data_IF_021703973952
#
_entry.id   IF_021703973952
#
_cell.length_a   1.000
_cell.length_b   1.000
_cell.length_c   1.000
_cell.angle_alpha   90.00
_cell.angle_beta   90.00
_cell.angle_gamma   90.00
#
_symmetry.space_group_name_H-M   'P 1'
#
loop_
_entity.id
_entity.type
_entity.pdbx_description
1 polymer ?
#
# COMPACT_ATOMS: atom_id res chain seq x y z
N UNK A 1 0.41 -38.01 26.44
CA UNK A 1 0.63 -37.31 25.33
C UNK A 1 0.84 -35.77 25.83
N UNK A 2 1.76 -34.81 25.68
CA UNK A 2 1.94 -33.29 26.24
C UNK A 2 1.01 -32.72 24.76
N UNK A 3 0.23 -31.44 25.67
CA UNK A 3 -0.18 -30.40 25.35
C UNK A 3 0.22 -29.86 23.98
N UNK A 4 1.98 -29.81 23.37
CA UNK A 4 2.22 -29.35 22.75
C UNK A 4 2.48 -30.48 21.59
N UNK A 5 2.45 -31.85 21.49
CA UNK A 5 2.13 -33.05 21.02
C UNK A 5 1.42 -33.05 20.29
N UNK A 6 -0.23 -32.49 20.96
CA UNK A 6 -1.78 -32.09 20.16
C UNK A 6 -2.00 -31.51 19.70
N UNK A 7 -0.94 -30.16 19.97
CA UNK A 7 -1.19 -28.98 18.84
C UNK A 7 -1.09 -28.81 17.55
N UNK A 8 0.76 -29.96 17.53
CA UNK A 8 0.78 -30.41 16.26
C UNK A 8 0.11 -30.73 15.50
N UNK A 9 0.18 -32.13 16.27
CA UNK A 9 -0.77 -32.99 15.06
C UNK A 9 -2.06 -32.34 14.71
N UNK A 10 -2.60 -31.18 15.58
CA UNK A 10 -3.67 -30.71 15.10
C UNK A 10 -3.49 -29.94 13.72
N UNK A 11 -2.66 -29.29 13.92
CA UNK A 11 -1.80 -28.59 12.83
C UNK A 11 -1.68 -29.38 11.97
N UNK A 12 -0.71 -30.74 11.86
CA UNK A 12 -0.56 -31.12 10.83
C UNK A 12 -1.76 -31.37 10.18
N UNK A 13 -3.52 -32.25 10.68
CA UNK A 13 -4.14 -32.26 10.38
C UNK A 13 -5.41 -31.17 9.55
N UNK A 14 -5.21 -29.93 9.87
CA UNK A 14 -5.62 -29.03 9.59
C UNK A 14 -5.12 -28.65 8.17
N UNK A 15 -3.79 -28.69 8.36
CA UNK A 15 -3.14 -28.53 7.07
C UNK A 15 -3.30 -29.31 5.69
N UNK A 16 -3.20 -30.68 6.63
CA UNK A 16 -3.30 -31.84 5.20
C UNK A 16 -4.93 -31.92 5.11
N UNK A 17 -5.90 -31.22 5.81
CA UNK A 17 -7.26 -31.06 5.48
C UNK A 17 -7.57 -29.64 4.35
N UNK A 18 -6.50 -28.65 4.20
CA UNK A 18 -6.51 -27.57 3.99
C UNK A 18 -5.95 -27.64 2.59
N UNK A 19 -4.92 -28.40 2.45
CA UNK A 19 -4.51 -29.22 1.31
C UNK A 19 -5.49 -29.81 0.40
N UNK A 20 -6.52 -30.50 0.88
CA UNK A 20 -6.97 -31.64 0.22
C UNK A 20 -8.16 -30.71 -0.30
N UNK A 21 -8.49 -29.82 0.36
CA UNK A 21 -9.61 -28.75 0.26
C UNK A 21 -9.34 -27.79 -1.06
N UNK A 22 -7.69 -27.13 -0.90
CA UNK A 22 -7.43 -26.54 -1.96
C UNK A 22 -7.69 -27.30 -3.61
N UNK A 23 -6.96 -28.55 -3.18
CA UNK A 23 -6.48 -29.46 -4.48
C UNK A 23 -8.20 -29.69 -5.24
N UNK A 24 -9.11 -30.18 -3.96
CA UNK A 24 -10.63 -30.30 -4.73
C UNK A 24 -11.28 -29.16 -5.40
N UNK A 25 -11.52 -27.87 -4.85
CA UNK A 25 -11.87 -26.77 -5.22
C UNK A 25 -11.47 -25.73 -6.21
N UNK A 26 -9.80 -26.27 -6.51
CA UNK A 26 -9.45 -25.43 -7.95
C UNK A 26 -8.94 -26.35 -9.07
N UNK A 27 -9.53 -27.09 -9.60
CA UNK A 27 -9.49 -28.30 -10.73
C UNK A 27 -9.72 -27.03 -12.24
N UNK A 28 -9.23 -25.65 -12.30
CA UNK A 28 -9.57 -24.63 -13.47
C UNK A 28 -8.31 -24.80 -14.02
N UNK A 29 -7.89 -25.47 -14.86
CA UNK A 29 -6.98 -24.93 -16.35
C UNK A 29 -5.74 -24.17 -17.34
N UNK A 30 -4.74 -24.64 -17.62
CA UNK A 30 -3.59 -24.25 -18.38
C UNK A 30 -3.29 -24.72 -19.66
N UNK A 31 -3.13 -24.26 -20.84
CA UNK A 31 -3.85 -24.58 -22.45
C UNK A 31 -3.00 -25.76 -23.16
N UNK A 32 -3.50 -27.18 -23.54
CA UNK A 32 -2.86 -28.04 -24.21
C UNK A 32 -3.73 -27.78 -25.67
N UNK A 33 -2.65 -27.39 -26.76
CA UNK A 33 -3.35 -27.44 -28.21
C UNK A 33 -3.43 -28.99 -29.05
N UNK A 34 -4.82 -29.12 -28.47
CA UNK A 34 -5.54 -30.67 -28.82
C UNK A 34 -5.79 -30.60 -30.00
N UNK A 35 -5.79 -30.53 -31.30
CA UNK A 35 -5.97 -30.43 -33.16
C UNK A 35 -7.31 -31.78 -32.82
N UNK A 36 -8.56 -31.38 -33.04
CA UNK A 36 -9.42 -30.37 -33.94
C UNK A 36 -10.40 -29.71 -32.57
N UNK A 37 -10.24 -29.69 -31.26
CA UNK A 37 -11.18 -29.10 -30.77
C UNK A 37 -11.00 -27.85 -30.02
N UNK A 38 -11.36 -27.22 -29.30
CA UNK A 38 -11.22 -25.53 -28.81
C UNK A 38 -10.24 -25.83 -27.77
N UNK A 39 -9.27 -24.85 -27.63
CA UNK A 39 -8.09 -24.45 -26.86
C UNK A 39 -8.18 -24.95 -24.96
N UNK A 40 -7.82 -25.84 -24.94
CA UNK A 40 -8.18 -26.25 -23.37
C UNK A 40 -6.79 -26.44 -22.01
N UNK A 41 -7.23 -25.22 -21.63
CA UNK A 41 -6.23 -24.85 -20.17
C UNK A 41 -6.44 -25.94 -19.04
N UNK A 42 -5.03 -26.64 -18.95
CA UNK A 42 -4.86 -27.88 -18.25
C UNK A 42 -3.17 -27.70 -16.82
N UNK A 43 -3.53 -26.74 -15.67
CA UNK A 43 -2.54 -26.22 -15.16
C UNK A 43 -1.95 -27.26 -13.99
N UNK A 44 -0.69 -27.70 -14.30
CA UNK A 44 0.11 -28.48 -12.84
C UNK A 44 -0.37 -27.93 -11.68
N UNK A 45 -1.24 -28.58 -10.79
CA UNK A 45 -1.59 -27.57 -9.43
C UNK A 45 -0.36 -27.85 -8.50
N UNK A 46 0.22 -28.55 -8.90
CA UNK A 46 1.88 -27.95 -7.82
C UNK A 46 3.04 -27.22 -8.67
N UNK A 47 2.48 -26.51 -9.77
CA UNK A 47 3.87 -25.05 -9.76
C UNK A 47 2.26 -23.84 -9.87
N UNK A 48 1.37 -24.10 -10.08
CA UNK A 48 -0.13 -23.45 -9.66
C UNK A 48 0.19 -23.17 -7.56
N UNK A 49 0.46 -24.03 -7.36
CA UNK A 49 0.52 -23.85 -5.62
C UNK A 49 1.62 -23.41 -5.37
N UNK A 50 2.81 -23.69 -5.79
CA UNK A 50 4.20 -23.14 -5.77
C UNK A 50 4.54 -21.48 -5.87
N UNK A 51 3.37 -20.92 -7.36
CA UNK A 51 3.64 -19.76 -7.72
C UNK A 51 2.47 -18.87 -6.77
N UNK A 52 1.13 -19.63 -6.32
CA UNK A 52 0.48 -18.95 -5.76
C UNK A 52 1.32 -18.56 -3.80
N UNK A 53 1.51 -19.61 -3.33
CA UNK A 53 2.91 -19.72 -2.68
C UNK A 53 4.02 -18.26 -2.38
N UNK A 54 4.36 -18.77 -3.34
CA UNK A 54 5.54 -17.02 -4.26
C UNK A 54 5.04 -15.78 -3.86
N UNK A 55 3.13 -15.55 -5.01
CA UNK A 55 3.16 -14.11 -4.74
C UNK A 55 3.08 -14.06 -3.13
N UNK A 56 2.27 -15.01 -2.57
CA UNK A 56 1.78 -14.60 -0.79
C UNK A 56 3.01 -14.52 -0.12
N UNK A 57 4.41 -14.78 -0.12
CA UNK A 57 5.45 -14.94 0.46
C UNK A 57 6.12 -13.39 -0.18
N UNK A 58 5.99 -13.05 -1.39
CA UNK A 58 6.24 -11.49 -2.02
C UNK A 58 5.57 -10.54 -1.36
N UNK A 59 4.37 -10.73 -1.58
CA UNK A 59 3.41 -10.04 -0.85
C UNK A 59 3.52 -10.04 0.66
N UNK A 60 3.82 -11.04 1.78
CA UNK A 60 3.89 -10.91 3.37
C UNK A 60 5.46 -9.80 3.39
N UNK A 61 6.31 -10.45 2.17
CA UNK A 61 7.81 -9.41 2.70
C UNK A 61 7.70 -7.92 2.15
N UNK A 62 6.78 -7.34 1.21
CA UNK A 62 6.39 -6.16 0.95
C UNK A 62 5.51 -5.41 2.02
N UNK A 63 4.26 -6.11 2.44
CA UNK A 63 3.62 -6.01 3.69
C UNK A 63 4.55 -5.61 5.04
N UNK A 64 5.15 -6.46 5.16
CA UNK A 64 6.44 -6.19 6.72
C UNK A 64 7.27 -5.11 6.33
N UNK A 65 7.31 -5.36 5.27
CA UNK A 65 8.24 -3.80 4.53
C UNK A 65 7.26 -1.96 4.86
N UNK A 66 6.09 -2.49 4.23
CA UNK A 66 5.28 -1.19 4.37
C UNK A 66 5.10 -0.99 5.88
N UNK A 67 4.59 -1.82 6.67
CA UNK A 67 4.70 -2.08 8.47
C UNK A 67 5.94 -1.28 9.02
N UNK A 68 7.03 -1.46 8.28
CA UNK A 68 8.28 -1.33 9.38
C UNK A 68 8.13 0.30 8.51
N UNK A 69 7.93 0.76 7.61
CA UNK A 69 7.78 2.37 6.81
C UNK A 69 6.83 3.36 8.13
N UNK A 70 6.32 2.87 9.40
CA UNK A 70 5.38 2.53 10.33
C UNK A 70 4.27 3.54 10.34
N UNK A 71 3.97 4.50 10.95
CA UNK A 71 2.58 5.79 10.41
C UNK A 71 2.63 6.51 9.17
N UNK A 72 3.67 6.13 8.28
CA UNK A 72 3.44 6.68 7.05
C UNK A 72 2.48 5.89 6.00
N UNK A 73 1.78 5.08 6.33
CA UNK A 73 1.08 4.02 5.54
C UNK A 73 -0.26 3.68 6.24
N UNK A 74 -1.19 3.83 5.69
CA UNK A 74 -2.74 3.79 5.34
C UNK A 74 -3.36 2.30 4.49
N UNK A 75 -4.05 1.69 5.29
CA UNK A 75 -4.06 0.51 4.81
C UNK A 75 -5.66 0.59 4.22
N UNK A 76 -6.13 0.70 2.92
CA UNK A 76 -7.57 0.57 2.41
C UNK A 76 -7.86 -0.69 1.89
N UNK A 77 -9.18 -1.39 2.70
CA UNK A 77 -9.51 -2.57 2.30
C UNK A 77 -10.62 -2.08 1.21
N UNK A 78 -10.66 -1.82 0.04
CA UNK A 78 -11.70 -2.00 -1.16
C UNK A 78 -12.15 -3.28 -1.22
N UNK A 79 -13.35 -3.30 -1.86
CA UNK A 79 -14.11 -4.66 -1.59
C UNK A 79 -13.31 -5.69 -2.74
N UNK A 80 -12.93 -5.49 -3.61
CA UNK A 80 -11.71 -6.12 -4.43
C UNK A 80 -10.52 -6.28 -4.50
N UNK A 81 -9.75 -5.15 -3.51
CA UNK A 81 -8.52 -4.72 -4.14
C UNK A 81 -8.00 -3.96 -2.80
N UNK A 82 -6.85 -4.47 -2.32
CA UNK A 82 -5.78 -4.14 -1.37
C UNK A 82 -5.16 -2.57 -1.67
N UNK A 83 -5.08 -1.46 -1.12
CA UNK A 83 -4.93 0.07 -1.27
C UNK A 83 -3.60 0.40 -0.31
N UNK A 84 -2.90 0.24 -0.69
CA UNK A 84 -1.82 1.17 0.28
C UNK A 84 -1.60 2.41 0.32
N UNK A 85 -2.36 3.27 0.70
CA UNK A 85 -2.00 4.69 0.55
C UNK A 85 -0.57 4.78 2.03
N UNK A 86 0.29 5.69 0.84
CA UNK A 86 1.50 5.80 1.57
C UNK A 86 1.91 7.60 1.94
N UNK A 87 1.85 8.29 2.82
CA UNK A 87 1.75 9.53 3.18
C UNK A 87 3.24 9.91 2.62
N UNK A 88 4.13 9.74 2.43
CA UNK A 88 5.45 10.29 2.72
C UNK A 88 6.17 9.53 1.01
N UNK A 89 6.54 10.58 0.13
CA UNK A 89 7.27 10.22 -1.01
C UNK A 89 8.84 9.18 -1.11
N UNK A 90 9.43 9.29 0.17
CA UNK A 90 10.53 8.24 0.26
C UNK A 90 9.85 7.35 0.29
N UNK A 91 9.09 6.87 1.49
CA UNK A 91 8.56 5.44 1.83
C UNK A 91 7.97 5.11 0.13
N UNK A 92 7.40 5.75 -0.09
CA UNK A 92 6.51 5.21 -1.76
C UNK A 92 7.58 4.88 -2.47
N UNK A 93 8.54 5.32 -2.78
CA UNK A 93 9.97 4.65 -3.64
C UNK A 93 10.17 4.31 -3.42
N UNK A 94 10.69 4.04 -2.03
CA UNK A 94 11.51 2.70 -1.43
C UNK A 94 10.72 1.52 -1.65
N UNK A 95 9.10 1.46 -1.92
CA UNK A 95 8.62 0.09 -1.91
C UNK A 95 8.34 -0.05 -3.23
N UNK A 96 8.48 0.91 -4.35
CA UNK A 96 8.52 0.94 -5.82
C UNK A 96 9.74 0.41 -6.46
N UNK A 97 11.11 0.78 -6.01
CA UNK A 97 12.39 0.11 -6.16
C UNK A 97 11.89 -1.42 -5.93
N UNK A 98 11.65 -1.73 -4.53
CA UNK A 98 12.07 -2.79 -4.49
C UNK A 98 10.54 -4.08 -5.18
N UNK A 99 9.69 -3.08 -5.56
CA UNK A 99 8.67 -4.11 -6.58
C UNK A 99 9.40 -3.89 -7.76
N UNK A 100 10.14 -3.39 -8.17
CA UNK A 100 10.99 -3.00 -9.62
C UNK A 100 12.06 -4.31 -9.78
N UNK A 101 12.74 -4.10 -8.47
CA UNK A 101 13.89 -5.24 -8.00
C UNK A 101 13.17 -6.73 -8.24
N UNK A 102 11.65 -6.95 -7.69
CA UNK A 102 11.69 -8.13 -8.46
C UNK A 102 10.87 -8.41 -9.01
N UNK A 103 9.93 -7.56 -9.78
CA UNK A 103 9.38 -7.83 -11.07
C UNK A 103 10.17 -6.29 -12.35
N UNK A 104 10.33 -6.22 -12.70
CA UNK A 104 11.14 -5.14 -13.79
C UNK A 104 10.01 -4.62 -14.68
N UNK A 105 8.88 -5.11 -15.16
CA UNK A 105 7.74 -4.85 -15.57
C UNK A 105 6.57 -4.55 -14.66
N UNK A 106 6.96 -3.65 -13.68
CA UNK A 106 6.01 -2.91 -12.74
C UNK A 106 5.82 -0.96 -13.57
N UNK A 107 4.87 -1.14 -13.45
CA UNK A 107 4.95 0.50 -14.32
C UNK A 107 4.38 1.28 -13.65
N UNK A 108 5.31 2.74 -13.05
CA UNK A 108 4.65 3.51 -12.46
C UNK A 108 3.95 4.61 -13.25
N UNK A 109 2.70 4.99 -12.44
CA UNK A 109 1.51 6.29 -12.85
C UNK A 109 1.99 7.46 -12.34
N UNK A 110 2.52 8.22 -12.48
CA UNK A 110 2.56 9.73 -12.09
C UNK A 110 1.65 10.99 -12.59
N UNK A 111 1.34 12.01 -11.38
CA UNK A 111 0.25 12.80 -11.99
C UNK A 111 1.18 14.27 -11.42
N UNK A 112 1.73 15.38 -12.21
CA UNK A 112 2.34 15.80 -11.78
C UNK A 112 1.67 17.36 -11.78
N UNK A 113 1.92 18.43 -11.29
CA UNK A 113 1.74 20.00 -10.87
C UNK A 113 1.89 20.62 -11.33
N UNK A 114 2.15 21.57 -12.30
CA UNK A 114 2.90 22.42 -13.11
C UNK A 114 2.90 24.06 -12.97
N UNK A 115 3.32 24.73 -11.99
CA UNK A 115 3.58 26.16 -11.57
C UNK A 115 4.59 27.56 -12.19
N UNK A 116 4.43 27.82 -13.47
CA UNK A 116 5.77 28.33 -13.66
C UNK A 116 7.08 27.20 -14.32
N UNK A 117 7.71 27.69 -13.36
CA UNK A 117 9.30 26.53 -13.92
C UNK A 117 9.03 25.88 -12.47
N UNK A 118 8.04 25.30 -11.65
CA UNK A 118 8.11 24.50 -10.56
C UNK A 118 7.02 23.30 -11.18
N UNK A 119 7.49 22.11 -10.83
CA UNK A 119 7.52 20.75 -10.98
C UNK A 119 6.69 19.99 -9.21
N UNK A 120 5.46 19.84 -9.12
CA UNK A 120 5.64 19.09 -8.10
C UNK A 120 4.86 17.80 -8.33
N UNK A 121 4.99 16.88 -7.88
CA UNK A 121 4.26 15.22 -7.82
C UNK A 121 3.13 15.57 -6.87
N UNK A 122 2.09 15.24 -7.66
CA UNK A 122 0.40 15.22 -6.80
C UNK A 122 -0.07 14.02 -6.50
N UNK A 123 0.40 12.57 -6.97
CA UNK A 123 -0.29 11.27 -7.30
C UNK A 123 1.18 10.61 -7.85
N UNK A 124 1.73 9.63 -7.07
CA UNK A 124 1.83 8.45 -7.64
C UNK A 124 1.36 7.07 -7.61
N UNK A 125 1.64 6.17 -8.37
CA UNK A 125 0.71 4.56 -7.66
C UNK A 125 1.24 3.90 -9.07
N UNK A 126 1.49 2.40 -7.89
CA UNK A 126 1.70 1.38 -8.95
C UNK A 126 1.27 0.24 -8.20
N UNK A 127 1.22 -0.97 -9.61
CA UNK A 127 0.30 -2.17 -9.28
C UNK A 127 1.38 -2.69 -8.77
N UNK A 128 1.55 -3.68 -7.75
CA UNK A 128 2.73 -5.40 -7.34
C UNK A 128 1.74 -6.49 -7.19
N UNK A 129 1.48 -7.32 -7.55
CA UNK A 129 0.95 -8.62 -7.26
C UNK A 129 -0.51 -8.80 -7.16
N UNK A 130 -1.39 -7.30 -7.36
CA UNK A 130 -2.80 -7.48 -7.28
C UNK A 130 -2.89 -6.62 -6.13
N UNK A 131 -2.07 -5.53 -5.59
CA UNK A 131 -2.02 -4.63 -4.31
C UNK A 131 -1.67 -3.25 -5.28
N UNK A 132 -2.35 -2.17 -5.15
CA UNK A 132 -2.05 -0.89 -5.34
C UNK A 132 -1.81 0.06 -4.30
N UNK A 133 -0.74 0.69 -4.62
CA UNK A 133 0.06 1.40 -3.89
C UNK A 133 0.07 2.83 -4.68
N UNK A 134 -0.60 3.63 -3.64
CA UNK A 134 -0.53 5.22 -3.68
C UNK A 134 0.13 6.11 -2.62
N UNK A 135 1.26 6.99 -3.63
CA UNK A 135 1.16 8.35 -2.81
C UNK A 135 0.57 9.34 -3.17
N UNK A 136 -0.20 10.26 -2.02
CA UNK A 136 -0.53 11.57 -2.88
C UNK A 136 -0.13 12.30 -1.45
N UNK A 137 0.51 13.88 -1.66
CA UNK A 137 0.67 14.68 -0.64
C UNK A 137 -0.44 15.07 0.36
N UNK A 138 0.41 14.65 1.80
CA UNK A 138 -0.84 14.14 3.03
C UNK A 138 -0.31 15.36 4.38
N UNK A 139 -1.20 15.75 5.10
CA UNK A 139 -1.14 16.81 6.22
C UNK A 139 -1.63 15.83 7.11
N UNK A 140 -1.46 15.69 8.11
CA UNK A 140 -1.88 14.33 8.84
C UNK A 140 -1.91 15.09 10.48
N UNK A 141 -3.59 15.73 10.70
CA UNK A 141 -3.55 15.84 11.99
C UNK A 141 -3.85 14.80 13.37
N UNK A 142 -2.90 15.67 13.88
CA UNK A 142 -2.73 14.78 15.24
C UNK A 142 -2.83 15.23 16.62
N UNK A 143 -3.03 15.09 17.79
CA UNK A 143 -2.48 15.00 19.10
C UNK A 143 -1.02 15.53 19.38
N UNK A 144 -0.15 15.17 18.84
CA UNK A 144 1.22 15.33 18.36
C UNK A 144 2.03 15.28 17.29
N UNK A 145 2.58 16.87 17.48
CA UNK A 145 3.06 16.99 16.00
C UNK A 145 3.46 18.63 16.01
N UNK A 146 3.67 19.06 15.27
CA UNK A 146 4.11 20.65 14.43
C UNK A 146 3.03 21.69 15.23
N UNK A 147 3.50 22.38 15.89
CA UNK A 147 2.73 23.52 16.76
C UNK A 147 2.41 24.99 15.63
N UNK A 148 1.58 25.44 15.12
CA UNK A 148 1.36 26.64 14.34
C UNK A 148 0.96 27.51 15.32
N UNK A 149 2.44 28.47 15.69
CA UNK A 149 2.06 29.60 16.11
C UNK A 149 1.73 30.74 14.91
N UNK A 150 1.86 30.58 13.80
CA UNK A 150 2.12 31.71 13.00
C UNK A 150 1.73 31.68 11.67
N UNK A 151 1.22 32.50 11.07
CA UNK A 151 1.27 32.38 9.59
C UNK A 151 1.64 31.22 8.52
N UNK A 152 3.53 31.88 8.72
CA UNK A 152 4.64 31.13 8.32
C UNK A 152 4.72 29.73 8.87
N UNK A 153 3.80 29.30 9.74
CA UNK A 153 4.01 27.89 9.83
C UNK A 153 3.25 26.89 9.17
N UNK A 154 2.45 27.47 8.97
CA UNK A 154 1.48 26.97 7.81
C UNK A 154 1.95 27.34 6.54
N UNK A 155 2.29 28.03 5.62
CA UNK A 155 3.14 27.87 4.80
C UNK A 155 4.17 27.16 4.82
N UNK A 156 5.01 26.79 5.71
CA UNK A 156 5.95 25.45 5.98
C UNK A 156 5.45 24.64 5.89
N UNK A 157 4.46 23.93 6.28
CA UNK A 157 3.89 22.94 6.41
C UNK A 157 3.20 22.41 5.01
N UNK A 158 2.91 23.22 4.05
CA UNK A 158 2.53 22.87 2.69
C UNK A 158 3.57 22.85 1.99
N UNK A 159 4.34 22.99 2.19
CA UNK A 159 5.68 23.33 1.53
C UNK A 159 6.31 21.59 2.20
N UNK A 160 6.53 21.60 3.43
CA UNK A 160 6.84 19.57 3.69
C UNK A 160 6.15 19.25 2.98
N UNK A 161 4.46 19.22 2.77
CA UNK A 161 3.68 17.97 2.25
C UNK A 161 4.05 18.05 1.27
N UNK A 162 3.70 19.56 0.22
CA UNK A 162 4.21 19.22 -1.88
C UNK A 162 5.54 18.42 -1.53
N UNK A 163 7.00 18.71 -1.20
CA UNK A 163 8.11 17.70 -1.00
C UNK A 163 7.78 16.44 -0.52
N UNK A 164 6.49 16.68 -0.62
CA UNK A 164 6.49 14.66 0.32
C UNK A 164 6.95 14.45 1.64
N UNK A 165 7.17 15.09 2.64
CA UNK A 165 7.43 14.61 4.05
C UNK A 165 6.76 14.20 4.61
N UNK A 166 4.80 14.72 4.18
CA UNK A 166 3.97 14.02 5.36
C UNK A 166 3.73 14.69 6.75
N UNK A 167 3.78 15.71 6.91
CA UNK A 167 4.01 16.17 8.28
C UNK A 167 2.60 16.05 8.78
N UNK A 168 2.97 15.81 10.51
CA UNK A 168 1.96 16.05 11.62
C UNK A 168 1.72 17.04 11.87
N UNK A 169 0.47 17.74 12.37
CA UNK A 169 0.60 18.76 12.66
C UNK A 169 -0.71 18.58 14.32
N UNK A 170 -0.54 19.18 15.33
CA UNK A 170 -0.99 19.09 16.62
C UNK A 170 -2.19 20.45 16.63
N UNK A 171 -3.31 19.39 16.11
CA UNK A 171 -4.65 20.42 16.65
C UNK A 171 -5.10 20.85 18.42
N UNK A 172 -4.44 20.39 19.31
CA UNK A 172 -4.67 20.61 20.34
C UNK A 172 -4.03 21.77 20.58
N UNK A 173 -3.14 22.32 20.52
CA UNK A 173 -1.95 23.26 21.01
C UNK A 173 -1.62 24.16 19.75
N UNK A 174 -2.21 23.93 18.78
CA UNK A 174 -2.22 24.85 17.92
C UNK A 174 -3.14 25.99 17.60
N UNK A 175 -3.25 27.15 16.96
CA UNK A 175 -3.99 28.27 17.21
C UNK A 175 -5.26 28.11 16.00
N UNK A 176 -6.71 27.62 15.98
CA UNK A 176 -7.76 27.46 15.83
C UNK A 176 -7.63 28.35 14.17
N UNK A 177 -7.23 29.36 14.33
CA UNK A 177 -7.45 30.37 12.85
C UNK A 177 -6.49 29.64 12.08
N UNK A 178 -5.13 29.65 12.55
CA UNK A 178 -3.96 28.86 11.60
C UNK A 178 -4.45 27.72 10.99
N UNK A 179 -4.83 26.97 12.10
CA UNK A 179 -5.77 25.51 11.35
C UNK A 179 -6.35 25.39 10.14
N UNK A 180 -7.96 26.25 10.11
CA UNK A 180 -8.62 26.59 9.32
C UNK A 180 -8.12 27.63 7.99
N UNK A 181 -6.63 28.24 8.44
CA UNK A 181 -5.72 28.76 7.45
C UNK A 181 -5.32 27.46 6.67
N UNK A 182 -4.56 26.38 7.08
CA UNK A 182 -3.94 25.73 7.13
C UNK A 182 -5.53 24.17 6.17
N UNK A 183 -6.14 24.07 6.62
CA UNK A 183 -7.75 23.50 5.61
C UNK A 183 -8.15 24.02 4.44
N UNK A 184 -7.89 25.36 4.29
CA UNK A 184 -8.25 26.10 3.20
C UNK A 184 -7.21 25.90 2.05
N UNK A 185 -5.83 26.12 2.52
CA UNK A 185 -4.41 25.63 1.36
C UNK A 185 -4.79 24.62 1.60
N UNK A 186 -4.86 23.70 1.80
CA UNK A 186 -4.65 21.86 1.48
C UNK A 186 -5.48 21.76 0.25
N UNK A 187 -6.88 22.44 0.62
CA UNK A 187 -8.02 22.12 -0.33
C UNK A 187 -7.39 22.28 -1.67
N UNK A 188 -6.85 24.23 -1.60
CA UNK A 188 -6.36 24.51 -2.58
C UNK A 188 -5.61 23.69 -3.53
N UNK A 189 -4.21 23.61 -2.89
CA UNK A 189 -3.38 22.47 -3.43
C UNK A 189 -3.71 21.39 -3.45
N UNK A 190 -4.65 20.56 -3.41
CA UNK A 190 -5.41 19.47 -3.30
C UNK A 190 -4.34 18.16 -2.69
N UNK A 191 -3.80 18.54 -1.50
CA UNK A 191 -3.41 17.89 -0.31
C UNK A 191 -3.92 17.03 -0.08
N UNK A 192 -3.83 15.87 0.49
CA UNK A 192 -4.85 14.98 1.45
C UNK A 192 -4.62 15.40 2.89
N UNK A 193 -5.74 15.66 3.58
CA UNK A 193 -5.80 15.87 5.27
C UNK A 193 -6.01 14.78 5.78
N UNK A 194 -4.93 13.66 6.62
CA UNK A 194 -5.50 12.62 7.21
C UNK A 194 -5.70 13.07 8.95
N UNK A 195 -6.61 12.81 9.43
CA UNK A 195 -6.67 12.86 10.75
C UNK A 195 -6.46 11.35 12.27
N UNK A 196 -6.16 11.58 12.60
CA UNK A 196 -5.73 10.79 13.97
C UNK A 196 -6.36 10.82 15.06
N UNK A 197 -7.38 10.50 15.51
CA UNK A 197 -8.33 10.65 16.09
C UNK A 197 -7.32 9.94 17.53
#
# INVERSE_FOLDING_TARGET
>A
MTSTGMAVTCFLICISLFLFIILSMNQEKQIYQIQPFPNVVLVSPLDWFLNQMKIVAERILLYKKALLTGKRIDIDLLSNRTVFRVKSLDAYRGLFEEARKKAPSVFERKKFLKFGDYEKLMEASFEFNGVLFVYKPCVTLTNNGYILSEHIDVARVIILALNGEGPEVNILESNKDLINSLLSMVEKYRIEVARTE
#
